data_IF_817201753143
#
_entry.id   IF_817201753143
#
_cell.length_a   1.000
_cell.length_b   1.000
_cell.length_c   1.000
_cell.angle_alpha   90.00
_cell.angle_beta   90.00
_cell.angle_gamma   90.00
#
_symmetry.space_group_name_H-M   'P 1'
#
loop_
_entity.id
_entity.type
_entity.pdbx_description
1 polymer ?
#
# COMPACT_ATOMS: atom_id res chain seq x y z
N UNK A 1 -6.76 -2.64 -12.37
CA UNK A 1 -7.43 -1.86 -11.79
C UNK A 1 -6.80 -1.99 -9.90
N UNK A 2 -6.08 -0.93 -9.67
CA UNK A 2 -5.38 -1.19 -8.20
C UNK A 2 -5.81 -0.27 -7.28
N UNK A 3 -6.02 -0.80 -6.20
CA UNK A 3 -6.12 0.34 -4.80
C UNK A 3 -6.12 -0.26 -3.82
N UNK A 4 -5.60 1.19 -2.50
CA UNK A 4 -4.59 0.77 -1.29
C UNK A 4 -5.55 1.54 -0.16
N UNK A 5 -5.99 0.46 0.58
CA UNK A 5 -6.31 1.16 1.92
C UNK A 5 -5.17 1.35 2.90
N UNK A 6 -4.94 2.24 3.44
CA UNK A 6 -4.44 2.80 4.76
C UNK A 6 -4.99 3.20 6.18
N UNK A 7 -4.79 2.16 7.18
CA UNK A 7 -5.50 2.86 8.15
C UNK A 7 -6.80 3.17 8.04
N UNK A 8 -7.65 2.45 7.07
CA UNK A 8 -8.92 3.22 6.70
C UNK A 8 -9.28 3.74 5.77
N UNK A 9 -8.20 4.54 4.91
CA UNK A 9 -8.04 5.44 3.72
C UNK A 9 -7.28 5.01 2.77
N UNK A 10 -7.73 5.35 1.65
CA UNK A 10 -7.38 5.36 0.32
C UNK A 10 -5.97 5.94 0.11
N UNK A 11 -4.92 5.07 -0.82
CA UNK A 11 -3.67 5.93 -0.68
C UNK A 11 -4.05 6.41 -2.10
N UNK A 12 -3.05 7.38 -2.94
CA UNK A 12 -2.74 7.54 -4.15
C UNK A 12 -1.82 6.55 -4.47
N UNK A 13 -1.71 5.89 -5.74
CA UNK A 13 -0.47 4.83 -6.01
C UNK A 13 0.03 5.64 -7.34
N UNK A 14 1.51 6.04 -6.85
CA UNK A 14 2.62 6.81 -7.26
C UNK A 14 3.24 5.80 -8.44
N UNK A 15 3.16 4.51 -8.42
CA UNK A 15 3.56 3.49 -9.26
C UNK A 15 3.08 2.25 -8.74
N UNK A 16 2.97 1.30 -9.79
CA UNK A 16 2.59 -0.20 -9.98
C UNK A 16 3.41 -0.97 -11.72
N UNK A 17 4.31 -1.48 -11.35
CA UNK A 17 4.89 -2.08 -12.47
C UNK A 17 6.24 -2.96 -11.55
N UNK A 18 6.86 -3.65 -12.53
CA UNK A 18 7.97 -4.49 -12.55
C UNK A 18 9.12 -3.88 -11.95
N UNK A 19 9.87 -4.08 -10.47
CA UNK A 19 10.41 -3.32 -9.91
C UNK A 19 12.09 -3.70 -10.00
N UNK A 20 12.55 -4.14 -11.26
CA UNK A 20 13.55 -4.54 -11.82
C UNK A 20 15.01 -4.74 -11.50
N UNK A 21 15.20 -5.61 -10.26
CA UNK A 21 16.09 -6.27 -9.82
C UNK A 21 15.47 -7.76 -9.91
N UNK A 22 14.14 -8.23 -9.65
CA UNK A 22 13.90 -9.45 -9.49
C UNK A 22 12.88 -9.58 -10.65
N UNK A 23 13.10 -10.81 -11.51
CA UNK A 23 12.27 -11.47 -12.71
C UNK A 23 10.90 -11.71 -12.01
N UNK A 24 9.81 -11.10 -12.52
CA UNK A 24 8.39 -11.62 -11.58
C UNK A 24 7.81 -11.02 -10.75
N UNK A 25 8.57 -10.26 -10.28
CA UNK A 25 8.54 -9.61 -8.92
C UNK A 25 7.64 -7.98 -9.25
N UNK A 26 6.36 -7.36 -8.96
CA UNK A 26 6.25 -6.05 -9.12
C UNK A 26 6.33 -5.35 -7.80
N UNK A 27 6.35 -3.98 -8.14
CA UNK A 27 6.85 -2.85 -6.84
C UNK A 27 5.38 -1.84 -7.08
N UNK A 28 5.24 -1.75 -5.60
CA UNK A 28 3.92 -0.70 -5.71
C UNK A 28 4.49 0.24 -4.82
N UNK A 29 4.20 1.80 -5.32
CA UNK A 29 4.90 2.80 -4.59
C UNK A 29 3.39 3.54 -4.29
N UNK A 30 3.11 4.37 -2.91
CA UNK A 30 1.93 4.68 -2.15
C UNK A 30 2.29 5.77 -1.53
N UNK A 31 1.28 7.27 -1.73
CA UNK A 31 1.50 8.42 -0.47
C UNK A 31 0.76 8.00 0.52
N UNK A 32 1.54 8.61 1.58
CA UNK A 32 1.21 8.30 2.64
C UNK A 32 0.81 9.65 3.14
N UNK A 33 -0.36 9.80 3.82
CA UNK A 33 -1.02 10.84 4.31
C UNK A 33 -0.92 11.31 5.79
N UNK A 34 -0.16 12.74 5.28
CA UNK A 34 -0.02 13.12 6.80
C UNK A 34 -1.00 13.13 7.75
N UNK A 35 -2.12 13.05 7.32
CA UNK A 35 -3.48 12.54 8.89
C UNK A 35 -3.25 11.80 9.29
N UNK A 36 -2.46 10.45 9.07
CA UNK A 36 -1.99 9.16 9.66
C UNK A 36 -0.78 9.31 10.96
N UNK A 37 -0.35 10.69 10.55
CA UNK A 37 0.38 10.84 11.94
C UNK A 37 -0.01 10.62 13.39
N UNK A 38 0.71 10.30 14.29
CA UNK A 38 -0.08 9.91 15.61
C UNK A 38 -0.75 8.79 15.94
N UNK A 39 -1.14 7.92 14.91
CA UNK A 39 -2.26 6.79 14.42
C UNK A 39 -1.65 5.79 15.38
N UNK A 40 -0.83 5.47 15.83
CA UNK A 40 0.16 4.51 16.18
C UNK A 40 -0.03 3.28 14.40
N UNK A 41 -0.57 1.99 15.24
CA UNK A 41 -0.41 1.09 14.58
C UNK A 41 -1.13 0.72 13.62
N UNK A 42 -1.22 0.57 12.44
CA UNK A 42 -2.50 0.15 11.63
C UNK A 42 -1.83 -0.36 10.25
N UNK A 43 -3.00 -1.10 9.76
CA UNK A 43 -3.08 -1.97 8.26
C UNK A 43 -3.16 -1.21 7.11
N UNK A 44 -2.30 -2.20 6.11
CA UNK A 44 -2.46 -1.77 4.91
C UNK A 44 -2.46 -2.70 4.50
N UNK A 45 -3.50 -2.50 3.25
CA UNK A 45 -4.16 -3.93 2.42
C UNK A 45 -4.22 -2.99 0.84
N UNK A 46 -3.60 -4.17 -0.10
CA UNK A 46 -4.24 -3.94 -1.40
C UNK A 46 -5.28 -4.24 -2.63
N UNK A 47 -5.90 -4.16 -3.40
CA UNK A 47 -6.62 -4.79 -3.76
C UNK A 47 -5.74 -4.56 -5.72
N UNK A 48 -5.29 -5.79 -6.30
CA UNK A 48 -5.02 -5.83 -7.66
C UNK A 48 -5.54 -6.94 -8.29
N UNK A 49 -6.35 -6.25 -9.53
CA UNK A 49 -7.10 -7.12 -10.62
C UNK A 49 -8.46 -7.92 -10.01
N UNK A 50 -8.68 -7.66 -8.71
CA UNK A 50 -10.15 -7.80 -7.81
C UNK A 50 -9.20 -8.76 -7.01
N UNK A 51 -8.11 -8.98 -6.78
CA UNK A 51 -7.82 -10.23 -5.81
C UNK A 51 -7.16 -9.05 -4.56
N UNK A 52 -7.39 -9.45 -3.29
CA UNK A 52 -6.96 -8.66 -2.06
C UNK A 52 -5.35 -9.19 -1.45
N UNK A 53 -4.66 -8.30 -1.22
CA UNK A 53 -3.19 -8.85 -0.72
C UNK A 53 -3.49 -9.17 1.04
N UNK A 54 -2.32 -9.96 1.15
CA UNK A 54 -2.11 -9.74 3.10
C UNK A 54 -2.46 -8.42 3.81
N UNK A 55 -2.85 -8.71 4.92
CA UNK A 55 -2.49 -7.19 5.25
C UNK A 55 -1.26 -7.12 5.99
N UNK A 56 -0.25 -5.99 6.17
CA UNK A 56 0.71 -5.64 6.29
C UNK A 56 0.81 -4.82 7.76
N UNK A 57 0.82 -4.84 8.91
CA UNK A 57 0.74 -3.65 9.87
C UNK A 57 1.86 -2.93 9.75
N UNK A 58 1.98 -1.91 10.28
CA UNK A 58 3.15 -0.73 10.10
C UNK A 58 2.40 0.15 11.67
N UNK A 59 3.45 0.76 12.08
CA UNK A 59 3.52 1.91 13.34
C UNK A 59 4.00 2.80 12.61
N UNK A 60 2.76 3.80 12.93
CA UNK A 60 3.07 5.56 12.31
C UNK A 60 3.73 6.18 13.35
N UNK A 61 4.45 6.69 13.56
CA UNK A 61 4.94 7.96 14.18
C UNK A 61 4.77 9.52 13.82
#
# INVERSE_FOLDING_TARGET
MASVDVGGQSAEILYLGAQGDFTGLDQLNIRLDRNLRGRGDINIKCMVDGSASNSVSIRIK
#
